data_IF_268103849533
#
_entry.id   IF_268103849533
#
_cell.length_a   1.000
_cell.length_b   1.000
_cell.length_c   1.000
_cell.angle_alpha   90.00
_cell.angle_beta   90.00
_cell.angle_gamma   90.00
#
_symmetry.space_group_name_H-M   'P 1'
#
loop_
_entity.id
_entity.type
_entity.pdbx_description
1 polymer ?
#
# COMPACT_ATOMS: atom_id res chain seq x y z
N UNK A 1 -7.54 3.11 16.83
CA UNK A 1 -7.63 1.61 17.12
C UNK A 1 -7.42 1.26 16.04
N UNK A 2 -7.18 -0.25 15.83
CA UNK A 2 -6.55 -1.01 14.78
C UNK A 2 -7.16 -2.46 14.89
N UNK A 3 -7.24 -2.44 13.92
CA UNK A 3 -8.52 -4.21 13.29
C UNK A 3 -7.25 -4.70 12.35
N UNK A 4 -6.86 -6.15 12.81
CA UNK A 4 -5.90 -7.06 12.48
C UNK A 4 -6.58 -8.45 12.16
N UNK A 5 -6.28 -9.06 10.89
CA UNK A 5 -6.93 -10.50 11.01
C UNK A 5 -6.48 -11.40 11.79
N UNK A 6 -7.42 -12.26 11.99
CA UNK A 6 -7.46 -13.16 13.18
C UNK A 6 -6.53 -14.21 12.39
N UNK A 7 -5.54 -14.45 12.19
CA UNK A 7 -4.07 -14.65 11.96
C UNK A 7 -3.45 -15.31 13.12
N UNK A 8 -3.38 -17.33 13.60
CA UNK A 8 -2.98 -17.79 14.62
C UNK A 8 -1.92 -17.16 14.60
N UNK A 9 -0.94 -16.71 14.40
CA UNK A 9 0.77 -16.87 14.06
C UNK A 9 0.55 -14.96 14.41
N UNK A 10 0.47 -14.47 13.97
CA UNK A 10 -0.20 -12.79 13.97
C UNK A 10 -0.66 -12.25 15.73
N UNK A 11 -1.74 -13.61 16.29
CA UNK A 11 -1.83 -13.54 17.58
C UNK A 11 -0.70 -13.91 18.61
N UNK A 12 -0.43 -14.88 18.14
CA UNK A 12 0.62 -15.47 19.19
C UNK A 12 2.02 -14.98 19.11
N UNK A 13 2.56 -14.20 18.10
CA UNK A 13 3.50 -13.11 18.08
C UNK A 13 3.54 -11.87 18.63
N UNK A 14 2.30 -11.31 19.04
CA UNK A 14 1.83 -9.88 19.91
C UNK A 14 1.77 -10.06 20.85
N UNK A 15 1.08 -11.05 20.98
CA UNK A 15 1.36 -11.95 22.50
C UNK A 15 2.43 -12.01 23.68
N UNK A 16 3.60 -12.65 22.54
CA UNK A 16 4.96 -13.15 23.17
C UNK A 16 5.46 -11.72 22.70
N UNK A 17 5.62 -10.80 22.12
CA UNK A 17 6.44 -9.60 21.80
C UNK A 17 5.34 -8.64 21.53
N UNK A 18 4.86 -8.16 22.91
CA UNK A 18 4.01 -6.87 23.02
C UNK A 18 4.79 -5.75 21.89
N UNK A 19 4.11 -5.22 21.26
CA UNK A 19 4.69 -3.57 20.47
C UNK A 19 4.50 -2.41 21.62
N UNK A 20 5.50 -1.85 21.59
CA UNK A 20 5.73 -0.54 22.56
C UNK A 20 5.37 0.64 21.46
N UNK A 21 4.64 1.92 22.10
CA UNK A 21 4.92 2.95 21.28
C UNK A 21 4.89 4.05 22.27
N UNK A 22 6.04 4.52 22.36
CA UNK A 22 6.18 6.08 23.45
C UNK A 22 6.40 5.28 24.51
N UNK A 23 6.96 3.91 24.75
CA UNK A 23 7.21 3.54 25.91
C UNK A 23 5.97 2.86 26.55
N UNK A 24 4.83 2.71 25.79
CA UNK A 24 3.47 1.77 26.37
C UNK A 24 3.95 1.14 25.79
N UNK A 25 2.88 -0.09 26.20
CA UNK A 25 2.32 -1.02 25.41
C UNK A 25 0.89 -1.03 24.50
N UNK A 26 1.27 -1.10 23.15
CA UNK A 26 0.27 -0.83 22.67
C UNK A 26 -1.05 -1.76 22.37
N UNK A 27 -2.03 -1.31 22.87
CA UNK A 27 -3.75 -2.54 22.84
C UNK A 27 -5.00 -1.99 22.65
N UNK A 28 -4.40 -0.62 22.00
CA UNK A 28 -6.09 -0.23 21.01
C UNK A 28 -5.94 -1.11 19.80
N UNK A 29 -5.41 -2.18 19.93
CA UNK A 29 -5.99 -3.36 18.52
C UNK A 29 -6.51 -4.20 19.13
N UNK A 30 -7.41 -4.79 18.02
CA UNK A 30 -8.48 -6.14 18.13
C UNK A 30 -8.29 -7.03 16.82
N UNK A 31 -8.51 -8.45 17.08
CA UNK A 31 -8.62 -9.26 15.71
C UNK A 31 -9.77 -9.72 15.51
N UNK A 32 -9.87 -9.53 13.78
CA UNK A 32 -11.28 -9.94 13.40
C UNK A 32 -11.22 -11.08 12.13
N UNK A 33 -11.90 -11.94 12.09
CA UNK A 33 -11.62 -13.15 11.14
C UNK A 33 -12.22 -12.40 9.54
N UNK A 34 -11.44 -12.32 9.21
CA UNK A 34 -11.47 -11.22 7.80
C UNK A 34 -12.29 -11.64 7.02
N UNK A 35 -13.08 -13.27 6.98
CA UNK A 35 -13.91 -13.96 6.06
C UNK A 35 -15.42 -12.89 6.04
N UNK A 36 -15.22 -11.96 7.55
CA UNK A 36 -16.43 -11.33 7.95
C UNK A 36 -16.21 -10.14 8.21
N UNK A 37 -15.23 -9.69 7.89
CA UNK A 37 -15.28 -8.11 8.09
C UNK A 37 -14.97 -7.59 6.51
N UNK A 38 -15.69 -6.57 6.22
CA UNK A 38 -15.25 -6.31 5.11
C UNK A 38 -14.00 -5.10 4.94
N UNK A 39 -13.79 -4.42 5.93
CA UNK A 39 -12.40 -3.28 5.88
C UNK A 39 -11.43 -4.20 5.69
N UNK A 40 -11.25 -5.21 6.67
CA UNK A 40 -9.85 -6.39 6.53
C UNK A 40 -10.53 -6.60 5.06
N UNK A 41 -11.21 -7.63 4.07
CA UNK A 41 -11.11 -7.48 2.87
C UNK A 41 -10.43 -6.61 2.10
N UNK A 42 -10.90 -5.26 2.56
CA UNK A 42 -10.76 -4.06 1.49
C UNK A 42 -9.33 -3.89 1.39
N UNK A 43 -8.84 -3.90 2.76
CA UNK A 43 -7.23 -3.72 3.31
C UNK A 43 -6.60 -4.49 2.64
N UNK A 44 -6.82 -6.23 2.13
CA UNK A 44 -6.20 -7.21 1.92
C UNK A 44 -6.15 -6.83 0.24
N UNK A 45 -7.53 -6.42 -0.43
CA UNK A 45 -7.23 -5.74 -1.74
C UNK A 45 -6.55 -4.65 -2.25
N UNK A 46 -7.05 -3.78 -1.67
CA UNK A 46 -5.56 -2.33 -1.29
C UNK A 46 -4.35 -2.97 -1.50
N UNK A 47 -3.98 -3.55 -0.63
CA UNK A 47 -2.89 -4.09 -0.44
C UNK A 47 -2.04 -4.67 -1.15
N UNK A 48 -2.81 -5.97 -2.25
CA UNK A 48 -2.83 -6.51 -3.34
C UNK A 48 -2.57 -5.61 -4.51
N UNK A 49 -3.17 -4.41 -4.90
CA UNK A 49 -3.52 -3.72 -5.86
C UNK A 49 -2.08 -3.10 -6.07
N UNK A 50 -1.51 -2.74 -4.37
CA UNK A 50 -0.22 -1.51 -4.44
C UNK A 50 0.98 -2.39 -4.77
N UNK A 51 1.02 -3.87 -4.05
CA UNK A 51 1.95 -4.46 -4.19
C UNK A 51 2.30 -5.26 -6.01
N UNK A 52 0.89 -5.14 -6.62
CA UNK A 52 1.17 -5.56 -7.85
C UNK A 52 1.56 -4.32 -8.68
N UNK A 53 1.55 -3.46 -8.50
CA UNK A 53 1.83 -1.83 -8.64
C UNK A 53 3.21 -1.45 -8.51
N UNK A 54 3.53 -2.32 -7.41
CA UNK A 54 5.18 -1.89 -6.96
C UNK A 54 5.85 -3.05 -7.97
N UNK A 55 5.84 -4.01 -8.20
CA UNK A 55 6.18 -5.42 -8.78
C UNK A 55 6.03 -4.97 -10.10
N UNK A 56 5.12 -3.64 -10.67
CA UNK A 56 4.97 -3.75 -11.86
C UNK A 56 6.35 -2.59 -12.60
N UNK A 57 6.49 -1.77 -11.55
CA UNK A 57 8.07 -0.81 -11.64
C UNK A 57 9.07 -1.41 -11.38
N UNK A 58 9.14 -2.13 -10.24
CA UNK A 58 9.92 -3.30 -10.13
C UNK A 58 10.76 -3.84 -11.64
N UNK A 59 10.16 -4.24 -12.06
CA UNK A 59 10.34 -5.34 -13.55
C UNK A 59 10.46 -4.17 -14.67
N UNK A 60 10.19 -2.66 -14.70
CA UNK A 60 10.51 -2.48 -16.13
C UNK A 60 10.93 -1.16 -15.81
N UNK A 61 11.43 -0.92 -14.56
CA UNK A 61 11.76 0.49 -14.49
C UNK A 61 10.97 1.65 -14.65
N UNK A 62 11.51 2.78 -14.27
CA UNK A 62 10.68 4.14 -15.25
C UNK A 62 10.69 4.50 -16.12
N UNK A 63 11.43 4.20 -16.78
CA UNK A 63 11.62 4.75 -18.51
C UNK A 63 10.49 3.53 -18.74
N UNK A 64 10.53 2.28 -18.47
CA UNK A 64 10.21 1.69 -19.69
C UNK A 64 8.48 1.57 -18.81
N UNK A 65 7.96 1.94 -17.81
CA UNK A 65 6.88 1.95 -17.39
C UNK A 65 6.38 3.74 -17.80
N UNK A 66 6.91 4.29 -18.44
CA UNK A 66 6.46 5.50 -19.14
C UNK A 66 6.26 5.03 -20.69
N UNK A 67 6.63 4.26 -21.47
CA UNK A 67 7.03 3.79 -22.50
C UNK A 67 5.56 2.72 -22.86
N UNK A 68 5.11 1.82 -21.69
CA UNK A 68 4.00 1.26 -21.51
C UNK A 68 2.90 1.94 -21.14
N UNK A 69 2.78 2.55 -20.71
CA UNK A 69 1.53 3.62 -20.27
C UNK A 69 1.29 4.33 -21.17
N UNK A 70 1.89 4.76 -22.30
CA UNK A 70 1.72 5.54 -23.59
C UNK A 70 0.98 4.24 -24.48
N UNK A 71 1.00 3.35 -24.19
CA UNK A 71 0.57 1.80 -25.22
C UNK A 71 -0.61 1.93 -24.53
N UNK A 72 -1.16 2.52 -23.47
CA UNK A 72 -2.26 2.16 -22.70
C UNK A 72 -3.72 2.51 -23.70
N UNK A 73 -4.68 1.35 -23.72
CA UNK A 73 -5.61 2.27 -23.92
C UNK A 73 -6.34 2.74 -23.42
N UNK A 74 -7.86 3.61 -23.64
CA UNK A 74 -8.44 4.57 -22.73
C UNK A 74 -8.94 3.97 -21.39
N UNK A 75 -9.52 2.61 -21.33
CA UNK A 75 -9.54 1.95 -20.17
C UNK A 75 -8.59 2.12 -19.07
N UNK A 76 -7.44 1.31 -19.52
CA UNK A 76 -6.27 1.36 -19.09
C UNK A 76 -5.69 2.76 -18.20
N UNK A 77 -5.65 3.79 -19.51
CA UNK A 77 -5.22 4.93 -18.88
C UNK A 77 -5.95 5.54 -18.10
N UNK A 78 -7.40 5.37 -17.77
CA UNK A 78 -8.30 5.80 -16.85
C UNK A 78 -7.78 5.30 -15.07
N UNK A 79 -7.92 3.61 -15.09
CA UNK A 79 -7.08 2.98 -14.34
C UNK A 79 -6.18 3.63 -13.69
N UNK A 80 -5.13 3.42 -14.80
CA UNK A 80 -3.79 4.13 -13.73
C UNK A 80 -3.83 5.41 -13.27
N UNK A 81 -4.56 6.77 -14.21
CA UNK A 81 -4.77 7.93 -13.57
C UNK A 81 -5.32 7.46 -12.10
N UNK A 82 -6.53 6.78 -12.31
CA UNK A 82 -6.81 7.12 -10.47
C UNK A 82 -6.35 5.98 -9.79
N UNK A 83 -5.69 4.92 -9.87
CA UNK A 83 -4.79 4.41 -9.01
C UNK A 83 -3.73 5.33 -8.90
N UNK A 84 -2.61 5.73 -9.25
CA UNK A 84 -1.66 7.10 -9.22
C UNK A 84 -2.82 8.67 -7.91
N UNK A 85 -3.81 9.02 -8.60
CA UNK A 85 -4.46 9.95 -7.56
C UNK A 85 -5.10 9.08 -6.18
N UNK A 86 -5.54 8.13 -6.43
CA UNK A 86 -5.31 7.69 -4.60
C UNK A 86 -4.05 7.69 -3.88
N UNK A 87 -2.86 6.92 -4.36
CA UNK A 87 -1.93 7.02 -3.98
C UNK A 87 -1.18 8.66 -3.19
N UNK A 88 -1.35 8.97 -4.43
CA UNK A 88 -1.05 10.72 -3.78
C UNK A 88 -1.91 11.46 -3.14
N UNK A 89 -3.11 10.90 -3.18
CA UNK A 89 -3.84 11.44 -1.67
C UNK A 89 -3.26 11.13 -0.58
N UNK A 90 -3.13 9.34 -0.81
CA UNK A 90 -2.66 8.85 0.56
C UNK A 90 -1.41 9.20 1.31
N UNK A 91 -0.34 9.63 0.24
CA UNK A 91 0.66 9.94 0.33
C UNK A 91 0.68 11.65 1.19
N UNK A 92 -0.08 12.37 0.27
CA UNK A 92 -0.51 13.83 1.28
C UNK A 92 -1.28 13.95 1.98
N UNK A 93 -1.72 12.80 2.16
CA UNK A 93 -2.84 13.14 3.79
C UNK A 93 -1.45 11.96 4.78
N UNK A 94 -0.62 10.68 4.75
CA UNK A 94 0.22 10.56 5.48
C UNK A 94 1.51 10.25 4.49
N UNK A 95 2.60 11.33 4.56
CA UNK A 95 3.63 11.14 3.70
C UNK A 95 4.94 9.81 4.36
N UNK A 96 4.93 9.32 5.54
CA UNK A 96 5.42 7.70 5.89
C UNK A 96 4.08 6.64 4.86
N UNK A 97 2.90 6.58 4.16
CA UNK A 97 2.38 5.90 3.92
C UNK A 97 3.33 5.15 2.77
N UNK A 98 4.29 5.28 1.98
CA UNK A 98 5.39 4.55 1.47
C UNK A 98 6.59 4.41 2.18
N UNK A 99 7.21 5.24 2.99
CA UNK A 99 8.46 5.56 3.50
C UNK A 99 8.95 3.87 4.40
N UNK A 100 7.80 2.76 4.42
CA UNK A 100 7.80 1.78 5.48
C UNK A 100 8.09 0.61 4.15
N UNK A 101 7.69 0.75 3.18
CA UNK A 101 7.68 -0.87 2.51
C UNK A 101 8.61 -0.51 1.51
N UNK A 102 9.35 0.36 1.01
CA UNK A 102 10.01 0.40 -0.25
C UNK A 102 11.62 0.80 0.16
N UNK A 103 12.24 0.19 -0.76
CA UNK A 103 13.90 0.62 -1.14
C UNK A 103 13.41 2.21 -1.25
N UNK A 104 14.61 2.96 -0.84
CA UNK A 104 14.83 4.66 -1.23
C UNK A 104 14.77 4.84 -2.53
N UNK A 105 15.13 4.29 -3.61
CA UNK A 105 15.28 3.86 -5.16
C UNK A 105 13.91 4.12 -5.67
N UNK A 106 12.88 2.98 -5.23
CA UNK A 106 11.36 2.88 -5.51
C UNK A 106 10.69 3.29 -5.35
N UNK A 107 11.15 4.32 -3.96
CA UNK A 107 10.50 5.38 -3.32
C UNK A 107 10.04 6.58 -4.15
N UNK A 108 11.77 6.83 -4.76
CA UNK A 108 11.80 8.22 -5.46
C UNK A 108 10.91 8.25 -7.05
N UNK A 109 10.98 6.91 -7.93
CA UNK A 109 10.32 6.28 -8.87
C UNK A 109 8.57 5.77 -8.59
N UNK A 110 8.37 5.98 -7.52
CA UNK A 110 6.77 6.22 -7.22
C UNK A 110 6.60 7.44 -7.15
N UNK A 111 7.09 8.33 -6.41
CA UNK A 111 7.31 9.30 -6.62
C UNK A 111 6.74 10.32 -7.48
N UNK A 112 7.69 10.11 -8.30
CA UNK A 112 7.73 10.90 -10.01
C UNK A 112 6.30 10.14 -10.42
N UNK A 113 6.22 9.15 -10.56
CA UNK A 113 4.74 8.11 -11.31
C UNK A 113 3.64 8.63 -10.63
N UNK A 114 3.74 8.68 -9.91
CA UNK A 114 2.46 9.42 -8.63
C UNK A 114 2.33 10.73 -9.09
N UNK A 115 3.36 11.63 -9.15
CA UNK A 115 3.37 13.26 -9.66
C UNK A 115 2.90 13.43 -10.84
N UNK A 116 3.71 12.52 -11.53
CA UNK A 116 3.17 12.71 -13.18
C UNK A 116 1.89 12.04 -13.70
N UNK A 117 1.15 11.21 -13.12
CA UNK A 117 0.10 10.73 -13.57
C UNK A 117 -1.43 10.69 -12.71
N UNK A 118 -1.13 11.22 -11.99
CA UNK A 118 -2.59 11.72 -10.62
C UNK A 118 -2.98 12.68 -11.50
N UNK A 119 -4.73 13.03 -11.39
CA UNK A 119 -5.33 14.14 -11.64
C UNK A 119 -6.02 15.03 -10.79
#
# INVERSE_FOLDING_TARGET
>A
RWIMDNEIDIIYDFKKNPVFVEGKILNNYFFVDSKTDTMVQLSDVAVGIVSRYLYFIDQHGTVSVKIISESFNENQSRVFRKLNTVLKKSRDFNPLFFNQQTSLEYHGLLNVLVDKYAV
#
